data_IF_163898815564
#
_entry.id   IF_163898815564
#
_cell.length_a   1.000
_cell.length_b   1.000
_cell.length_c   1.000
_cell.angle_alpha   90.00
_cell.angle_beta   90.00
_cell.angle_gamma   90.00
#
_symmetry.space_group_name_H-M   'P 1'
#
loop_
_entity.id
_entity.type
_entity.pdbx_description
1 polymer ?
#
# COMPACT_ATOMS: atom_id res chain seq x y z
N UNK A 1 6.49 16.70 9.27
CA UNK A 1 6.24 16.90 7.91
C UNK A 1 4.86 16.80 7.03
N UNK A 2 4.26 17.65 5.98
CA UNK A 2 2.93 17.68 5.35
C UNK A 2 3.14 17.06 4.96
N UNK A 3 1.69 15.80 5.15
CA UNK A 3 1.82 14.81 4.20
C UNK A 3 1.27 14.92 3.09
N UNK A 4 0.27 16.30 3.13
CA UNK A 4 -0.33 16.48 1.29
C UNK A 4 0.56 16.65 0.82
N UNK A 5 1.73 17.18 1.16
CA UNK A 5 1.97 17.76 -0.34
C UNK A 5 3.20 16.08 -1.40
N UNK A 6 2.75 15.17 -0.90
CA UNK A 6 2.70 13.83 -1.67
C UNK A 6 1.90 14.27 -3.12
N UNK A 7 0.59 14.46 -2.67
CA UNK A 7 -0.27 14.88 -3.69
C UNK A 7 -0.23 15.99 -4.67
N UNK A 8 0.78 16.54 -4.33
CA UNK A 8 1.08 17.76 -5.41
C UNK A 8 2.64 17.26 -6.05
N UNK A 9 3.01 16.45 -5.73
CA UNK A 9 4.51 16.05 -6.60
C UNK A 9 3.94 15.60 -8.13
N UNK A 10 4.50 15.67 -9.16
CA UNK A 10 4.60 15.93 -10.49
C UNK A 10 4.07 14.03 -10.57
N UNK A 11 3.24 13.95 -11.43
CA UNK A 11 2.91 12.47 -11.79
C UNK A 11 4.27 11.65 -12.43
N UNK A 12 4.97 12.15 -13.20
CA UNK A 12 6.06 11.47 -13.20
C UNK A 12 7.48 11.88 -12.55
N UNK A 13 8.25 10.82 -11.68
CA UNK A 13 9.03 10.83 -11.27
C UNK A 13 10.18 9.57 -11.49
N UNK A 14 11.82 9.98 -11.32
CA UNK A 14 12.48 9.02 -11.87
C UNK A 14 12.35 7.98 -10.68
N UNK A 15 12.44 6.87 -10.76
CA UNK A 15 12.96 6.03 -9.64
C UNK A 15 13.67 6.66 -8.50
N UNK A 16 14.73 6.96 -8.65
CA UNK A 16 15.91 7.57 -7.63
C UNK A 16 14.81 8.19 -6.79
N UNK A 17 13.99 9.50 -7.66
CA UNK A 17 13.28 10.85 -6.81
C UNK A 17 12.02 9.89 -5.97
N UNK A 18 11.15 8.53 -6.27
CA UNK A 18 10.26 8.01 -5.96
C UNK A 18 11.12 6.95 -4.58
N UNK A 19 11.92 6.74 -4.81
CA UNK A 19 12.73 5.76 -4.10
C UNK A 19 12.99 6.68 -2.77
N UNK A 20 13.58 7.94 -2.99
CA UNK A 20 13.70 9.16 -1.96
C UNK A 20 12.80 9.23 -0.98
N UNK A 21 11.72 9.72 -1.77
CA UNK A 21 10.40 9.81 -0.89
C UNK A 21 9.31 8.90 -0.01
N UNK A 22 9.54 7.64 -0.43
CA UNK A 22 9.89 6.21 0.23
C UNK A 22 10.37 6.41 1.32
N UNK A 23 11.72 6.61 1.21
CA UNK A 23 12.54 6.14 2.48
C UNK A 23 12.51 7.83 2.84
N UNK A 24 12.05 9.07 2.75
CA UNK A 24 11.14 10.03 3.65
C UNK A 24 10.43 9.74 4.46
N UNK A 25 9.42 9.16 3.55
CA UNK A 25 7.84 8.88 4.39
C UNK A 25 8.11 7.93 5.77
N UNK A 26 8.65 6.69 5.30
CA UNK A 26 9.37 5.71 6.22
C UNK A 26 10.29 5.94 7.13
N UNK A 27 10.80 7.36 7.55
CA UNK A 27 11.59 8.14 8.36
C UNK A 27 10.44 9.00 9.54
N UNK A 28 9.78 9.42 8.48
CA UNK A 28 8.67 10.16 9.35
C UNK A 28 8.22 9.75 10.05
N UNK A 29 7.34 8.13 9.48
CA UNK A 29 6.71 7.11 10.44
C UNK A 29 7.79 6.67 11.52
N UNK A 30 8.40 6.44 11.78
CA UNK A 30 9.45 5.83 12.90
C UNK A 30 9.99 7.23 13.99
N UNK A 31 9.57 8.29 13.60
CA UNK A 31 10.08 9.11 14.10
C UNK A 31 8.41 9.98 14.81
N UNK A 32 7.63 9.63 14.08
CA UNK A 32 6.04 10.09 14.52
C UNK A 32 4.79 8.58 14.64
N UNK A 33 4.99 8.54 15.85
CA UNK A 33 4.07 7.42 15.92
C UNK A 33 2.77 7.66 16.51
N UNK A 34 2.13 8.91 16.32
CA UNK A 34 1.28 9.19 16.71
C UNK A 34 0.40 9.74 15.29
N UNK A 35 1.15 9.69 14.58
CA UNK A 35 0.37 9.92 12.96
C UNK A 35 -0.53 8.90 12.81
N UNK A 36 -1.68 9.52 12.03
CA UNK A 36 -2.65 8.72 11.58
C UNK A 36 -2.50 7.99 10.61
N UNK A 37 -2.84 6.76 11.21
CA UNK A 37 -2.01 5.39 9.85
C UNK A 37 -3.15 5.88 8.56
N UNK A 38 -4.39 6.56 8.43
CA UNK A 38 -4.88 6.45 7.38
C UNK A 38 -4.21 7.82 6.42
N UNK A 39 -3.36 8.59 6.92
CA UNK A 39 -2.94 10.14 6.41
C UNK A 39 -1.29 9.36 5.69
N UNK A 40 -1.00 8.42 6.62
CA UNK A 40 0.27 7.91 5.78
C UNK A 40 -0.39 7.21 4.53
N UNK A 41 -1.18 6.52 5.23
CA UNK A 41 -1.39 5.51 3.82
C UNK A 41 -2.18 6.36 2.73
N UNK A 42 -2.91 7.55 2.73
CA UNK A 42 -3.08 8.47 1.42
C UNK A 42 -1.36 8.62 1.00
N UNK A 43 -0.91 9.22 1.76
CA UNK A 43 0.41 9.40 1.00
C UNK A 43 1.52 8.15 0.61
N UNK A 44 1.29 6.91 0.93
CA UNK A 44 1.86 6.05 0.19
C UNK A 44 1.14 5.39 -1.02
N UNK A 45 -0.07 5.69 -1.08
CA UNK A 45 -0.91 5.53 -2.42
C UNK A 45 -0.48 6.65 -3.24
N UNK A 46 -0.21 7.83 -3.15
CA UNK A 46 0.44 8.58 -3.43
C UNK A 46 1.68 8.36 -4.10
N UNK A 47 2.57 7.66 -3.30
CA UNK A 47 4.15 7.36 -4.17
C UNK A 47 3.77 6.34 -5.04
N UNK A 48 2.95 5.40 -4.26
CA UNK A 48 2.99 3.98 -5.36
C UNK A 48 2.18 3.96 -6.68
N UNK A 49 1.20 5.27 -7.03
CA UNK A 49 0.64 5.31 -8.29
C UNK A 49 1.81 6.20 -9.29
N UNK A 50 2.79 6.15 -8.62
CA UNK A 50 3.71 7.30 -8.99
C UNK A 50 5.13 6.26 -9.52
N UNK A 51 4.82 5.29 -8.58
CA UNK A 51 6.21 4.10 -9.02
C UNK A 51 5.49 3.40 -10.10
N UNK A 52 4.61 3.33 -10.00
CA UNK A 52 3.89 2.49 -11.23
C UNK A 52 3.89 3.08 -12.61
N UNK A 53 4.13 4.29 -12.35
CA UNK A 53 4.13 5.12 -13.88
C UNK A 53 5.84 5.08 -14.26
N UNK A 54 6.81 4.05 -13.43
CA UNK A 54 7.84 4.00 -13.63
C UNK A 54 8.38 2.79 -14.34
N UNK A 55 7.07 1.95 -14.15
CA UNK A 55 6.85 0.70 -14.89
C UNK A 55 8.30 -0.29 -14.43
N UNK A 56 8.88 -0.18 -13.50
CA UNK A 56 10.00 -0.61 -12.36
C UNK A 56 9.39 -1.17 -11.06
N UNK A 57 10.20 -1.91 -10.68
CA UNK A 57 9.79 -2.99 -9.40
C UNK A 57 10.88 -2.01 -8.09
N UNK A 58 9.79 -1.48 -7.29
CA UNK A 58 10.17 -1.03 -5.97
C UNK A 58 10.80 -1.51 -5.52
N UNK A 59 11.87 -0.99 -5.14
CA UNK A 59 13.26 -1.74 -4.13
C UNK A 59 12.75 -2.64 -3.05
N UNK A 60 13.66 -4.05 -3.02
CA UNK A 60 13.27 -4.77 -2.08
C UNK A 60 13.12 -4.64 -0.70
N UNK A 61 14.35 -4.15 -0.39
CA UNK A 61 14.57 -3.05 1.17
C UNK A 61 12.99 -2.33 1.84
N UNK A 62 12.59 -1.37 0.88
CA UNK A 62 11.67 -0.88 0.78
C UNK A 62 10.37 -1.25 0.77
N UNK A 63 10.12 -2.07 0.01
CA UNK A 63 8.52 -3.43 -0.31
C UNK A 63 8.65 -4.12 0.78
N UNK A 64 9.59 -4.50 1.45
CA UNK A 64 9.58 -5.06 2.83
C UNK A 64 8.97 -4.11 4.07
N UNK A 65 9.37 -3.04 4.27
CA UNK A 65 9.41 -2.03 5.15
C UNK A 65 7.59 -1.95 5.32
N UNK A 66 7.45 -1.20 3.81
CA UNK A 66 6.08 -0.90 3.25
C UNK A 66 4.95 -2.10 3.70
N UNK A 67 5.38 -3.24 3.15
CA UNK A 67 4.69 -4.56 3.72
C UNK A 67 4.60 -4.62 5.34
N UNK A 68 5.17 -4.54 6.00
CA UNK A 68 5.40 -4.32 7.28
C UNK A 68 4.60 -4.23 8.41
N UNK A 69 4.49 -2.43 7.21
CA UNK A 69 3.95 -1.20 8.24
C UNK A 69 2.29 -1.19 7.72
N UNK A 70 2.09 -1.95 6.42
CA UNK A 70 0.47 -2.03 5.84
C UNK A 70 0.01 -3.46 6.73
N UNK A 71 0.97 -4.57 7.59
CA UNK A 71 0.11 -5.64 8.06
C UNK A 71 -0.09 -5.15 9.72
N UNK A 72 1.10 -4.12 10.16
CA UNK A 72 1.19 -3.12 11.62
C UNK A 72 -0.24 -2.70 12.11
N UNK A 73 -0.79 -1.87 10.55
CA UNK A 73 -2.21 -1.12 10.47
C UNK A 73 -3.19 -1.79 9.62
N UNK A 74 -3.16 -2.90 9.80
CA UNK A 74 -4.55 -3.90 8.92
C UNK A 74 -5.36 -3.79 9.77
N UNK A 75 -6.45 -2.71 9.50
CA UNK A 75 -7.52 -2.27 11.05
C UNK A 75 -9.14 -2.81 10.04
N UNK A 76 -9.96 -3.76 10.16
CA UNK A 76 -11.10 -3.69 9.56
C UNK A 76 -11.93 -2.94 10.41
N UNK A 77 -12.18 -2.46 11.06
CA UNK A 77 -13.25 -1.33 11.69
C UNK A 77 -12.93 0.06 10.84
N UNK A 78 -11.72 0.01 9.96
CA UNK A 78 -11.56 1.21 9.46
C UNK A 78 -11.55 0.99 7.68
N UNK A 79 -12.69 1.24 7.35
CA UNK A 79 -13.20 0.83 5.70
C UNK A 79 -12.05 1.48 5.00
N UNK A 80 -12.05 2.98 4.97
CA UNK A 80 -10.71 3.79 4.40
C UNK A 80 -9.67 3.52 4.32
N UNK A 81 -9.02 3.41 5.59
CA UNK A 81 -7.57 2.64 5.67
C UNK A 81 -8.03 1.28 4.95
N UNK A 82 -8.67 0.55 5.07
CA UNK A 82 -8.23 -1.01 4.29
C UNK A 82 -8.43 -0.70 3.05
N UNK A 83 -9.16 0.10 2.32
CA UNK A 83 -9.28 0.05 0.85
C UNK A 83 -7.74 0.66 0.52
N UNK A 84 -7.02 1.70 1.45
CA UNK A 84 -5.76 2.15 0.89
C UNK A 84 -4.60 1.25 0.90
N UNK A 85 -5.12 0.02 2.31
CA UNK A 85 -4.13 -0.49 2.27
C UNK A 85 -4.29 -1.51 1.34
N UNK A 86 -5.15 -1.92 0.79
CA UNK A 86 -5.54 -2.96 -0.46
C UNK A 86 -4.72 -2.47 -1.73
N UNK A 87 -5.20 -1.27 -2.12
CA UNK A 87 -4.65 -0.28 -3.53
C UNK A 87 -3.38 -0.72 -2.94
N UNK A 88 -1.97 -0.53 -1.98
CA UNK A 88 -0.80 -0.94 -1.77
C UNK A 88 -0.34 -1.78 -2.09
N UNK A 89 -1.35 -3.20 -1.23
CA UNK A 89 -0.90 -4.23 -2.04
C UNK A 89 -0.59 -4.72 -3.27
N UNK A 90 -1.77 -4.35 -3.92
CA UNK A 90 -1.69 -4.41 -5.67
C UNK A 90 -1.05 -3.38 -6.13
N UNK A 91 -0.61 -2.28 -6.11
CA UNK A 91 0.31 -1.21 -6.64
C UNK A 91 1.71 -1.70 -6.45
N UNK A 92 2.31 -2.07 -5.16
CA UNK A 92 3.48 -2.78 -5.12
C UNK A 92 3.54 -3.69 -4.94
N UNK A 93 2.83 -4.87 -4.86
CA UNK A 93 2.44 -6.27 -4.94
C UNK A 93 3.39 -6.96 -3.60
N UNK A 94 2.40 -6.43 -2.72
CA UNK A 94 2.91 -6.63 -1.31
C UNK A 94 2.32 -8.08 -0.75
N UNK A 95 3.37 -8.72 -0.86
CA UNK A 95 2.69 -10.65 -0.66
C UNK A 95 2.56 -10.72 1.16
N UNK A 96 3.33 -10.66 1.75
CA UNK A 96 2.93 -10.88 2.89
C UNK A 96 1.46 -9.61 3.31
N UNK A 97 0.89 -8.65 3.73
CA UNK A 97 0.16 -8.69 3.22
C UNK A 97 -1.21 -8.78 2.65
N UNK A 98 -1.07 -9.05 1.26
CA UNK A 98 -2.11 -10.12 0.91
C UNK A 98 -2.48 -11.17 1.28
N UNK A 99 -1.09 -12.09 1.70
CA UNK A 99 -1.81 -13.25 2.82
C UNK A 99 -2.32 -12.89 4.30
N UNK A 100 -2.27 -11.48 4.89
CA UNK A 100 -3.09 -10.93 5.69
C UNK A 100 -4.22 -10.47 5.44
N UNK A 101 -4.91 -9.88 4.31
CA UNK A 101 -5.84 -9.98 3.65
C UNK A 101 -6.59 -10.98 3.64
N UNK A 102 -6.22 -11.90 2.81
CA UNK A 102 -6.58 -13.19 2.84
C UNK A 102 -7.14 -14.01 3.95
N UNK A 103 -5.86 -13.95 4.99
CA UNK A 103 -6.69 -14.35 6.35
C UNK A 103 -7.74 -14.06 7.21
N UNK A 104 -7.62 -12.71 6.84
CA UNK A 104 -8.76 -11.79 7.27
C UNK A 104 -10.05 -12.07 7.30
N UNK A 105 -10.45 -12.89 6.13
CA UNK A 105 -11.72 -13.33 5.53
C UNK A 105 -12.40 -14.55 6.70
N UNK A 106 -11.42 -15.13 7.27
CA UNK A 106 -11.78 -15.67 8.43
C UNK A 106 -12.89 -15.26 9.45
N UNK A 107 -12.71 -13.99 9.62
CA UNK A 107 -12.77 -13.25 10.46
C UNK A 107 -14.78 -13.10 10.02
N UNK A 108 -16.20 -13.45 11.26
CA UNK A 108 -17.41 -13.15 10.72
C UNK A 108 -18.19 -11.98 10.71
N UNK A 109 -17.37 -11.14 11.76
CA UNK A 109 -17.63 -9.64 11.98
C UNK A 109 -17.10 -8.82 10.97
N UNK A 110 -16.46 -9.07 9.84
CA UNK A 110 -15.96 -7.87 9.10
C UNK A 110 -17.85 -7.22 8.27
N UNK A 111 -17.12 -6.25 8.42
CA UNK A 111 -18.69 -5.82 7.45
C UNK A 111 -18.57 -6.30 6.29
N UNK A 112 -19.82 -5.91 5.05
CA UNK A 112 -20.16 -6.69 4.04
C UNK A 112 -19.15 -5.87 3.06
N UNK A 113 -18.88 -4.24 2.99
CA UNK A 113 -18.05 -3.78 2.46
C UNK A 113 -16.42 -3.92 2.20
N UNK A 114 -15.97 -3.82 3.35
CA UNK A 114 -14.70 -4.47 3.73
C UNK A 114 -14.37 -6.01 3.21
N UNK A 115 -15.49 -6.96 3.66
CA UNK A 115 -15.40 -8.37 3.00
C UNK A 115 -15.24 -8.43 1.80
N UNK A 116 -16.00 -7.59 0.87
CA UNK A 116 -16.49 -7.66 -0.39
C UNK A 116 -14.62 -7.10 -1.30
N UNK A 117 -14.29 -5.71 -0.78
CA UNK A 117 -13.50 -5.25 -1.14
C UNK A 117 -12.33 -6.29 -1.22
N UNK A 118 -11.82 -7.06 0.21
CA UNK A 118 -10.62 -8.24 0.24
C UNK A 118 -10.99 -8.96 -0.76
N UNK A 119 -12.28 -9.96 -1.18
CA UNK A 119 -12.38 -10.70 -1.63
C UNK A 119 -12.30 -10.25 -2.79
N UNK A 120 -12.79 -9.45 -4.00
CA UNK A 120 -12.43 -8.53 -5.14
C UNK A 120 -10.87 -8.43 -5.36
N UNK A 121 -10.13 -7.59 -4.13
CA UNK A 121 -8.72 -7.65 -4.55
C UNK A 121 -8.27 -8.87 -4.89
N UNK A 122 -8.53 -10.04 -4.06
CA UNK A 122 -7.42 -11.34 -3.74
C UNK A 122 -7.90 -11.97 -5.12
N UNK A 123 -9.18 -12.00 -5.80
CA UNK A 123 -9.74 -12.70 -6.86
C UNK A 123 -8.69 -11.87 -7.74
N UNK A 124 -8.37 -10.66 -8.15
CA UNK A 124 -7.70 -9.36 -9.42
C UNK A 124 -6.08 -9.99 -8.76
N UNK A 125 -5.63 -10.24 -7.75
CA UNK A 125 -4.13 -10.39 -7.58
C UNK A 125 -3.87 -12.12 -7.68
N UNK A 126 -4.68 -12.76 -7.68
CA UNK A 126 -4.64 -14.07 -6.96
C UNK A 126 -3.49 -14.82 -8.38
N UNK A 127 -2.52 -15.54 -7.61
CA UNK A 127 -1.32 -16.38 -8.64
C UNK A 127 0.06 -14.63 -9.38
N UNK A 128 -0.54 -13.79 -9.13
CA UNK A 128 0.53 -12.28 -9.48
C UNK A 128 0.68 -11.63 -8.55
N UNK A 129 0.48 -11.37 -7.68
CA UNK A 129 0.68 -10.78 -6.32
C UNK A 129 2.34 -9.35 -6.40
N UNK A 130 3.01 -10.80 -7.01
CA UNK A 130 4.34 -10.76 -6.57
C UNK A 130 4.97 -9.41 -8.05
N UNK A 131 3.98 -9.30 -8.96
CA UNK A 131 4.22 -9.08 -10.17
C UNK A 131 3.10 -7.40 -10.47
N UNK A 132 3.00 -6.43 -9.63
CA UNK A 132 2.00 -5.29 -9.74
C UNK A 132 1.93 -4.96 -11.50
N UNK A 133 2.54 -5.80 -12.29
CA UNK A 133 2.52 -5.19 -13.69
C UNK A 133 1.88 -6.06 -14.72
N UNK A 134 1.25 -7.33 -14.18
CA UNK A 134 0.69 -8.50 -14.64
C UNK A 134 -0.35 -8.64 -15.15
N UNK A 135 -0.99 -7.41 -15.11
CA UNK A 135 -2.84 -7.08 -16.03
C UNK A 135 -1.72 -6.01 -17.15
N UNK A 136 -1.16 -5.51 -16.90
CA UNK A 136 -0.16 -4.66 -18.15
C UNK A 136 0.33 -5.03 -19.38
N UNK A 137 0.46 -6.74 -19.14
CA UNK A 137 1.81 -7.02 -20.27
C UNK A 137 0.97 -7.45 -21.52
#
# INVERSE_FOLDING_TARGET
MDLNMYSRLPDYLTVKEINSHFCELLRYIELNYAASPLSISEAFCELAERQCNTYEYLEESLKKLIDNWVISNWNIDNYKLIDNLLSLIALLGLEKSFHTAKASLVNTNLITEVRKEIEDNIKELDGNVSDPYSGMK
#
